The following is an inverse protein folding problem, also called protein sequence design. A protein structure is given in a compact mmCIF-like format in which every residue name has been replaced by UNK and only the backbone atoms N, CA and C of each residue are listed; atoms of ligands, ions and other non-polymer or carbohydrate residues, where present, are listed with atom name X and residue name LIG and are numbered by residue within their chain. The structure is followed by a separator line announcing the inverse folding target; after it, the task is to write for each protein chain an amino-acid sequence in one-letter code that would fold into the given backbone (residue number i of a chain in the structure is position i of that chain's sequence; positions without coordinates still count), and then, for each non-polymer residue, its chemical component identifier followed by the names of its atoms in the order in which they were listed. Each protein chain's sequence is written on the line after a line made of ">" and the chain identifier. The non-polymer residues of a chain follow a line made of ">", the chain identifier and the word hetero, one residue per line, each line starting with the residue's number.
data_IF_147176294169
#
_entry.id   IF_147176294169
#
_cell.length_a   1.000
_cell.length_b   1.000
_cell.length_c   1.000
_cell.angle_alpha   90.00
_cell.angle_beta   90.00
_cell.angle_gamma   90.00
#
_symmetry.space_group_name_H-M   'P 1'
#
loop_
_entity.id
_entity.type
_entity.pdbx_description
1 polymer ?
#
# COMPACT_ATOMS: atom_id res chain seq x y z
N UNK A 1 -12.25 -6.23 23.43
CA UNK A 1 -13.68 -6.45 22.53
C UNK A 1 -13.78 -5.16 22.44
N UNK A 2 -14.01 -4.92 20.51
CA UNK A 2 -14.29 -3.32 20.24
C UNK A 2 -15.23 -3.29 20.56
N UNK A 3 -15.84 -2.75 20.74
CA UNK A 3 -17.65 -1.89 21.17
C UNK A 3 -17.71 -0.92 21.47
N UNK A 4 -18.94 0.16 20.76
CA UNK A 4 -18.92 1.75 21.90
C UNK A 4 -19.56 1.39 23.00
N UNK A 5 -18.75 2.37 24.08
CA UNK A 5 -18.86 2.69 25.12
C UNK A 5 -20.33 2.73 25.90
N UNK A 6 -21.06 3.52 24.55
CA UNK A 6 -22.41 4.21 24.68
C UNK A 6 -23.26 3.75 23.22
N UNK A 7 -24.49 3.65 23.40
CA UNK A 7 -25.64 3.90 22.16
C UNK A 7 -27.02 4.45 22.78
N UNK A 8 -26.87 5.32 21.59
CA UNK A 8 -28.45 5.69 22.04
C UNK A 8 -29.90 4.06 21.71
N UNK A 9 -29.50 3.40 20.72
CA UNK A 9 -30.04 2.00 20.42
C UNK A 9 -29.53 1.00 20.53
N UNK A 10 -29.81 0.07 21.08
CA UNK A 10 -29.38 -1.33 21.46
C UNK A 10 -29.20 -1.74 20.34
N UNK A 11 -30.71 -2.03 19.87
CA UNK A 11 -30.97 -3.08 18.02
C UNK A 11 -31.41 -1.75 16.77
N UNK A 12 -30.35 -1.83 16.07
CA UNK A 12 -30.05 -0.83 14.87
C UNK A 12 -30.90 -1.41 13.94
N UNK A 13 -31.37 -0.98 13.08
CA UNK A 13 -32.56 -1.50 11.49
C UNK A 13 -31.25 -2.20 10.84
N UNK A 14 -31.47 -2.87 9.72
CA UNK A 14 -30.26 -3.53 8.62
C UNK A 14 -29.84 -2.52 7.93
N UNK A 15 -30.50 -1.33 7.50
CA UNK A 15 -29.35 -0.42 6.55
C UNK A 15 -29.19 -1.20 5.59
N UNK A 16 -28.39 -0.03 4.50
CA UNK A 16 -28.02 -0.57 3.39
C UNK A 16 -25.99 -0.45 2.77
N UNK A 17 -25.52 -0.91 2.63
CA UNK A 17 -24.32 -0.96 1.97
C UNK A 17 -24.28 -0.27 0.65
N UNK A 18 -25.15 0.57 0.24
CA UNK A 18 -24.93 1.08 -1.26
C UNK A 18 -24.59 2.41 -1.00
N UNK A 19 -23.23 2.80 -2.56
CA UNK A 19 -22.49 3.71 -2.89
C UNK A 19 -20.93 3.64 -2.29
N UNK A 20 -20.01 4.35 -2.84
CA UNK A 20 -18.30 4.75 -2.48
C UNK A 20 -18.07 5.38 -1.20
N UNK A 21 -17.39 5.61 -0.43
CA UNK A 21 -16.81 6.03 -0.02
C UNK A 21 -16.61 7.27 -0.07
N UNK A 22 -17.55 8.59 0.20
CA UNK A 22 -17.02 10.08 0.16
C UNK A 22 -15.90 10.61 1.51
N UNK A 23 -15.70 9.59 2.34
CA UNK A 23 -14.68 10.41 3.55
C UNK A 23 -13.97 9.24 4.09
N UNK A 24 -12.76 9.50 4.21
CA UNK A 24 -11.77 8.07 4.86
C UNK A 24 -11.46 7.12 3.79
N UNK A 25 -11.19 7.74 2.30
CA UNK A 25 -10.87 7.33 1.51
C UNK A 25 -9.26 7.35 1.22
N UNK A 26 -8.51 7.98 1.81
CA UNK A 26 -7.16 8.71 1.63
C UNK A 26 -6.77 8.49 3.23
N UNK A 27 -5.18 7.65 2.45
CA UNK A 27 -4.27 7.78 3.98
C UNK A 27 -4.25 9.53 4.92
N UNK A 28 -4.68 9.15 6.29
CA UNK A 28 -4.26 10.60 6.88
C UNK A 28 -3.27 10.60 7.93
N UNK A 29 -2.69 9.44 8.38
CA UNK A 29 -1.71 9.29 9.35
C UNK A 29 -0.53 8.46 9.16
N UNK A 30 -0.38 7.12 8.39
CA UNK A 30 0.14 6.24 8.25
C UNK A 30 0.76 6.73 7.02
N UNK A 31 2.15 5.60 6.65
CA UNK A 31 2.64 5.80 5.13
C UNK A 31 2.15 4.98 4.08
N UNK A 32 1.80 4.01 4.41
CA UNK A 32 0.66 2.98 3.95
C UNK A 32 -0.68 2.23 4.74
N UNK A 33 -1.36 1.93 3.56
CA UNK A 33 -3.22 1.51 3.97
C UNK A 33 -3.73 0.12 3.46
N UNK A 34 -4.49 0.04 3.23
CA UNK A 34 -5.14 -1.16 3.54
C UNK A 34 -6.83 -0.68 2.51
N UNK A 35 -6.96 -0.47 1.30
CA UNK A 35 -8.61 -0.01 0.77
C UNK A 35 -9.15 -0.92 0.54
N UNK A 36 -10.80 -1.32 1.11
CA UNK A 36 -11.76 -2.02 0.49
C UNK A 36 -11.83 -1.64 -1.06
N UNK A 37 -12.50 -2.48 -1.55
CA UNK A 37 -12.91 -2.66 -3.12
C UNK A 37 -14.25 -3.04 -2.99
N UNK A 38 -15.07 -3.81 -2.43
CA UNK A 38 -16.26 -4.02 -2.52
C UNK A 38 -17.00 -3.64 -1.20
N UNK A 39 -17.90 -3.25 -1.14
CA UNK A 39 -18.99 -3.06 0.19
C UNK A 39 -19.16 -4.52 0.85
N UNK A 40 -19.17 -4.31 2.61
CA UNK A 40 -19.29 -5.29 3.35
C UNK A 40 -19.59 -4.73 4.78
N UNK A 41 -19.98 -5.86 5.37
CA UNK A 41 -19.66 -5.58 7.05
C UNK A 41 -18.53 -6.65 7.62
N UNK A 42 -17.78 -5.52 7.99
CA UNK A 42 -16.36 -6.10 9.49
C UNK A 42 -16.60 -6.23 10.32
N UNK A 43 -16.65 -7.47 11.30
CA UNK A 43 -17.21 -7.72 12.34
C UNK A 43 -16.08 -7.40 13.44
N UNK A 44 -16.20 -6.35 14.20
CA UNK A 44 -15.46 -6.17 16.00
C UNK A 44 -14.13 -7.33 15.64
N UNK A 45 -14.25 -8.95 15.46
CA UNK A 45 -13.48 -9.74 15.82
C UNK A 45 -12.25 -9.98 14.53
N UNK A 46 -12.70 -9.60 13.61
CA UNK A 46 -12.51 -9.68 11.85
C UNK A 46 -11.12 -8.08 12.11
N UNK A 47 -11.51 -7.32 12.69
CA UNK A 47 -10.60 -6.22 12.91
C UNK A 47 -9.79 -5.85 13.68
N UNK A 48 -9.88 -6.97 14.61
CA UNK A 48 -8.96 -7.70 15.93
C UNK A 48 -7.74 -8.62 15.16
N UNK A 49 -8.61 -9.12 14.17
CA UNK A 49 -7.69 -10.49 13.91
C UNK A 49 -6.91 -9.36 12.94
N UNK A 50 -7.11 -9.04 11.92
CA UNK A 50 -6.37 -8.02 10.78
C UNK A 50 -5.33 -7.24 11.66
N UNK A 51 -5.94 -6.51 13.04
CA UNK A 51 -4.98 -5.72 13.55
C UNK A 51 -3.74 -6.45 14.29
N UNK A 52 -4.39 -7.84 14.65
CA UNK A 52 -2.96 -8.69 15.62
C UNK A 52 -2.07 -9.68 14.22
N UNK A 53 -2.64 -9.52 13.20
CA UNK A 53 -1.74 -9.77 11.99
C UNK A 53 -0.77 -8.49 12.11
N UNK A 54 -0.69 -7.85 11.43
CA UNK A 54 -0.52 -6.65 11.36
C UNK A 54 0.69 -6.49 12.39
N UNK A 55 0.42 -6.74 13.62
CA UNK A 55 1.19 -6.33 14.57
C UNK A 55 2.31 -7.24 14.87
N UNK A 56 1.83 -8.47 14.66
CA UNK A 56 2.60 -10.17 14.57
C UNK A 56 3.83 -9.88 13.35
N UNK A 57 3.32 -9.20 12.41
CA UNK A 57 4.49 -9.19 11.24
C UNK A 57 5.44 -8.36 11.76
N UNK A 58 5.07 -6.82 11.87
CA UNK A 58 5.82 -5.62 11.99
C UNK A 58 6.33 -5.54 13.61
N UNK A 59 6.20 -6.70 14.44
CA UNK A 59 6.90 -6.73 15.69
C UNK A 59 6.62 -5.62 16.66
N UNK A 60 8.29 -4.90 17.23
CA UNK A 60 8.43 -4.25 18.19
C UNK A 60 8.53 -2.29 17.48
N UNK A 61 8.40 -2.47 15.77
CA UNK A 61 8.35 -1.29 15.05
C UNK A 61 7.18 -1.02 14.57
N UNK A 62 7.11 0.10 13.83
CA UNK A 62 6.14 0.98 13.08
C UNK A 62 4.77 1.03 13.92
N UNK A 63 3.95 2.21 13.68
CA UNK A 63 2.46 2.50 14.26
C UNK A 63 1.15 2.17 13.54
N UNK A 64 0.43 1.79 13.97
CA UNK A 64 -0.76 1.33 12.98
C UNK A 64 -1.69 1.74 14.03
N UNK A 65 -2.75 2.10 12.82
CA UNK A 65 -3.95 2.93 12.86
C UNK A 65 -5.26 1.74 12.46
N UNK A 66 -6.10 1.88 12.81
CA UNK A 66 -7.46 1.87 12.75
C UNK A 66 -8.47 2.60 12.44
N UNK A 67 -8.93 2.25 11.37
CA UNK A 67 -9.65 3.43 10.22
C UNK A 67 -11.04 3.40 10.43
N UNK A 68 -11.22 2.14 10.76
CA UNK A 68 -12.90 1.68 11.20
C UNK A 68 -13.17 1.42 12.58
N UNK A 69 -14.23 1.43 12.89
CA UNK A 69 -14.89 1.21 14.52
C UNK A 69 -15.94 0.78 14.45
N UNK A 70 -16.54 -0.52 15.08
CA UNK A 70 -17.23 -1.31 15.08
C UNK A 70 -18.56 -0.60 15.80
N UNK A 71 -19.59 0.45 14.84
CA UNK A 71 -20.06 1.24 15.72
C UNK A 71 -21.96 0.53 15.21
N UNK A 72 -22.04 -0.47 14.70
CA UNK A 72 -23.54 -1.05 14.14
C UNK A 72 -23.59 -2.08 15.13
N UNK A 73 -24.67 -2.33 15.73
CA UNK A 73 -25.21 -4.10 16.64
C UNK A 73 -25.72 -4.57 15.73
N UNK A 74 -25.47 -5.99 15.37
CA UNK A 74 -26.17 -6.92 14.64
C UNK A 74 -27.33 -7.42 15.49
N UNK A 75 -28.20 -8.09 15.05
CA UNK A 75 -28.82 -8.95 15.75
C UNK A 75 -29.38 -9.83 15.14
N UNK A 76 -29.23 -11.53 16.30
CA UNK A 76 -29.78 -12.47 16.01
C UNK A 76 -30.71 -13.31 16.10
N UNK A 77 -31.81 -13.87 16.33
CA UNK A 77 -32.68 -14.83 16.21
C UNK A 77 -31.96 -16.07 16.19
N UNK A 78 -32.42 -16.99 17.61
CA UNK A 78 -31.93 -18.71 17.28
C UNK A 78 -32.56 -19.39 16.54
N UNK A 79 -31.56 -20.13 15.94
CA UNK A 79 -32.45 -21.16 14.78
C UNK A 79 -33.05 -21.79 15.17
N UNK A 80 -32.93 -21.92 16.61
CA UNK A 80 -34.60 -22.89 16.89
C UNK A 80 -35.75 -21.74 17.19
N UNK A 81 -36.08 -20.83 16.64
CA UNK A 81 -37.29 -19.89 16.91
C UNK A 81 -37.79 -20.07 15.32
N UNK A 82 -39.40 -19.78 15.42
CA UNK A 82 -40.08 -19.28 13.63
C UNK A 82 -40.12 -18.26 13.73
N UNK A 83 -40.51 -17.59 12.63
CA UNK A 83 -40.27 -16.22 12.20
C UNK A 83 -41.45 -15.59 12.97
N UNK A 84 -40.94 -14.26 12.82
CA UNK A 84 -42.62 -13.00 14.01
C UNK A 84 -41.75 -13.10 15.30
N UNK A 85 -42.66 -12.50 16.42
CA UNK A 85 -42.29 -12.18 17.94
C UNK A 85 -41.04 -11.04 18.05
N UNK A 86 -40.87 -10.21 17.12
CA UNK A 86 -39.97 -9.01 16.76
C UNK A 86 -38.69 -9.36 16.90
N UNK A 87 -37.50 -8.94 17.10
CA UNK A 87 -36.21 -8.73 17.26
C UNK A 87 -35.31 -9.34 18.09
N UNK A 88 -34.64 -10.22 17.60
CA UNK A 88 -33.61 -10.79 18.09
C UNK A 88 -32.64 -9.68 19.07
N UNK A 89 -31.88 -10.49 19.91
CA UNK A 89 -31.03 -10.42 21.17
C UNK A 89 -29.94 -9.66 19.86
N UNK A 90 -28.86 -7.90 20.58
CA UNK A 90 -28.12 -8.14 19.89
C UNK A 90 -26.89 -9.52 20.08
N UNK A 91 -26.21 -9.84 18.75
CA UNK A 91 -24.90 -10.37 19.22
C UNK A 91 -23.70 -9.99 19.49
N UNK A 92 -22.92 -9.67 17.42
CA UNK A 92 -22.20 -9.13 17.56
C UNK A 92 -22.33 -7.30 16.80
N UNK A 93 -21.14 -6.39 17.29
CA UNK A 93 -20.67 -5.40 16.44
C UNK A 93 -19.81 -5.69 15.28
N UNK A 94 -20.49 -4.74 13.69
CA UNK A 94 -20.11 -4.08 12.51
C UNK A 94 -19.96 -3.04 12.23
N UNK A 95 -18.58 -3.16 11.33
CA UNK A 95 -18.56 -1.94 11.32
C UNK A 95 -18.79 -1.68 9.61
N UNK A 96 -19.74 -0.66 8.87
CA UNK A 96 -19.96 -0.74 7.80
C UNK A 96 -19.17 -0.14 6.60
N UNK A 97 -18.94 -0.87 5.99
CA UNK A 97 -17.38 -0.55 4.92
C UNK A 97 -17.92 -0.46 4.17
N UNK A 98 -18.06 0.90 2.72
CA UNK A 98 -18.48 1.35 1.34
C UNK A 98 -16.47 0.80 0.48
N UNK A 99 -16.95 0.56 -0.82
CA UNK A 99 -15.62 0.56 -1.43
C UNK A 99 -14.90 1.90 -1.20
N UNK A 100 -13.50 1.79 -1.68
CA UNK A 100 -12.47 2.89 -1.14
C UNK A 100 -12.20 3.75 0.31
N UNK A 101 -13.15 3.08 0.76
CA UNK A 101 -12.59 3.19 2.47
C UNK A 101 -11.47 2.58 3.04
N UNK A 102 -10.41 3.57 3.55
CA UNK A 102 -9.37 3.02 4.01
C UNK A 102 -9.44 2.50 5.60
N UNK A 103 -9.12 1.27 5.74
CA UNK A 103 -9.77 0.13 6.88
C UNK A 103 -8.69 0.51 7.70
N UNK A 104 -6.96 -0.27 7.57
CA UNK A 104 -6.00 0.12 8.42
C UNK A 104 -5.08 1.37 7.82
N UNK A 105 -3.90 1.51 8.57
CA UNK A 105 -2.90 2.17 8.36
C UNK A 105 -1.83 1.85 8.80
N UNK A 106 -0.26 1.75 8.37
CA UNK A 106 0.82 1.96 9.10
C UNK A 106 1.97 2.59 8.08
N UNK A 107 2.63 3.20 9.74
CA UNK A 107 3.74 3.88 9.47
C UNK A 107 5.15 3.74 10.04
N UNK A 108 5.98 4.37 9.78
CA UNK A 108 7.00 4.01 10.68
C UNK A 108 7.90 2.71 10.57
N UNK A 109 7.73 1.94 8.89
CA UNK A 109 7.97 0.62 8.81
C UNK A 109 8.24 0.87 7.16
N UNK A 110 9.37 0.08 6.89
CA UNK A 110 9.76 0.18 5.39
C UNK A 110 8.92 -0.68 4.80
N UNK A 111 8.74 -0.02 3.33
CA UNK A 111 7.69 -0.82 2.16
C UNK A 111 7.66 -1.92 2.08
N UNK A 112 8.83 -2.86 2.21
CA UNK A 112 8.79 -4.44 2.32
C UNK A 112 7.91 -5.05 2.99
N UNK A 113 8.01 -4.71 3.93
CA UNK A 113 7.61 -4.82 5.63
C UNK A 113 5.89 -4.74 5.65
N UNK A 114 5.81 -3.41 5.23
CA UNK A 114 4.58 -3.06 4.90
C UNK A 114 3.02 -3.75 3.79
N UNK A 115 3.76 -4.19 3.11
CA UNK A 115 3.34 -4.79 1.99
C UNK A 115 3.01 -6.12 1.92
N UNK A 116 3.78 -7.30 2.97
CA UNK A 116 3.73 -8.29 3.44
C UNK A 116 2.38 -8.44 4.97
N UNK A 117 2.90 -7.21 5.70
CA UNK A 117 1.90 -7.26 6.68
C UNK A 117 0.39 -6.76 6.61
N UNK A 118 0.17 -5.85 5.39
CA UNK A 118 -1.12 -5.53 5.00
C UNK A 118 -1.94 -6.22 4.31
N UNK A 119 -0.41 -7.56 3.47
CA UNK A 119 -1.36 -8.74 2.68
C UNK A 119 -2.22 -9.68 3.73
N UNK A 120 -1.40 -9.88 4.86
CA UNK A 120 -1.98 -11.15 6.17
C UNK A 120 -2.85 -10.08 6.39
N UNK A 121 -2.94 -9.03 7.20
CA UNK A 121 -4.23 -8.53 7.22
C UNK A 121 -5.24 -8.20 6.38
N UNK A 122 -5.08 -8.50 5.07
CA UNK A 122 -6.62 -8.65 4.02
C UNK A 122 -7.41 -10.21 3.80
N UNK A 123 -6.30 -11.11 4.32
CA UNK A 123 -6.69 -12.87 4.39
C UNK A 123 -7.32 -12.47 5.58
N UNK A 124 -7.64 -11.75 6.49
CA UNK A 124 -8.48 -11.82 7.70
C UNK A 124 -9.73 -10.78 7.54
N UNK A 125 -9.72 -10.44 6.43
CA UNK A 125 -11.28 -9.52 6.08
C UNK A 125 -11.86 -10.57 5.26
N UNK A 126 -13.38 -10.07 5.21
CA UNK A 126 -14.48 -10.84 4.92
C UNK A 126 -14.36 -9.83 3.07
N UNK A 127 -13.72 -9.59 3.20
CA UNK A 127 -13.79 -8.13 1.85
C UNK A 127 -12.52 -8.13 1.05
N UNK A 128 -12.58 -8.01 -0.23
CA UNK A 128 -11.50 -7.62 -1.00
C UNK A 128 -11.01 -6.87 -0.81
N UNK A 129 -9.43 -6.53 -0.73
CA UNK A 129 -8.68 -5.07 -0.22
C UNK A 129 -7.66 -4.98 -1.10
N UNK A 130 -6.98 -3.86 -1.42
CA UNK A 130 -5.89 -3.61 -1.95
C UNK A 130 -4.99 -2.44 -1.27
N UNK A 131 -3.74 -2.85 -1.43
CA UNK A 131 -2.33 -1.95 -0.56
C UNK A 131 -2.46 -0.67 -1.16
N UNK A 132 -1.95 0.57 -0.60
CA UNK A 132 -2.37 1.65 -0.99
C UNK A 132 -1.35 2.28 -0.34
N UNK A 133 -0.39 2.56 -1.38
CA UNK A 133 0.75 3.80 -0.82
C UNK A 133 0.34 5.79 -0.05
N UNK A 134 0.98 6.19 0.29
CA UNK A 134 0.41 7.49 0.70
C UNK A 134 1.19 7.72 0.03
N UNK A 135 0.24 8.79 -1.43
CA UNK A 135 0.07 9.62 -2.21
C UNK A 135 0.98 10.86 -1.81
N UNK A 136 2.59 10.97 -1.22
CA UNK A 136 2.82 12.47 -1.21
C UNK A 136 2.65 13.24 -2.25
N UNK A 137 1.73 14.27 -1.59
CA UNK A 137 0.75 15.07 -3.11
C UNK A 137 1.75 15.14 -4.21
N UNK A 138 1.59 14.64 -5.46
CA UNK A 138 1.55 15.08 -6.20
C UNK A 138 1.49 16.57 -6.32
N UNK A 139 1.72 17.34 -6.44
CA UNK A 139 1.55 18.17 -6.03
C UNK A 139 0.01 19.20 -7.60
N UNK A 140 -1.11 19.91 -6.63
CA UNK A 140 -2.29 19.09 -7.16
C UNK A 140 -2.23 20.57 -8.18
N UNK A 141 -1.18 21.23 -8.67
CA UNK A 141 -1.17 21.66 -9.88
C UNK A 141 0.66 21.97 -10.22
N UNK A 142 1.00 20.35 -10.32
CA UNK A 142 1.93 20.15 -11.47
C UNK A 142 1.74 20.99 -12.35
N UNK A 143 2.66 21.92 -13.27
CA UNK A 143 2.71 22.58 -14.08
C UNK A 143 2.72 21.76 -15.20
N UNK A 144 2.27 22.12 -16.86
CA UNK A 144 2.73 21.15 -18.02
C UNK A 144 3.90 20.90 -18.31
N UNK A 145 4.91 21.62 -17.99
CA UNK A 145 6.60 21.32 -17.66
C UNK A 145 7.35 20.58 -16.74
N UNK A 146 6.64 20.63 -15.51
CA UNK A 146 6.79 19.70 -14.61
C UNK A 146 6.56 18.31 -14.63
N UNK A 147 5.02 17.90 -15.44
CA UNK A 147 4.79 16.78 -15.70
C UNK A 147 5.39 15.99 -17.38
N UNK A 148 5.59 16.99 -18.11
CA UNK A 148 6.82 16.45 -18.75
C UNK A 148 7.84 16.68 -18.93
N UNK A 149 8.25 16.98 -17.89
CA UNK A 149 10.37 16.45 -17.24
C UNK A 149 10.30 14.95 -16.43
N UNK A 150 8.55 15.16 -15.82
CA UNK A 150 8.54 13.51 -14.56
C UNK A 150 8.32 12.61 -15.83
N UNK A 151 7.35 12.47 -16.90
CA UNK A 151 7.58 12.00 -18.01
C UNK A 151 8.97 11.69 -19.06
N UNK A 152 9.76 12.06 -18.89
CA UNK A 152 10.74 12.61 -20.11
C UNK A 152 11.96 11.73 -19.06
N UNK A 153 12.13 12.08 -17.79
CA UNK A 153 13.28 11.28 -16.68
C UNK A 153 12.51 9.40 -16.40
N UNK A 154 10.84 9.05 -16.75
CA UNK A 154 10.66 7.85 -16.78
C UNK A 154 11.42 7.47 -17.98
N UNK A 155 11.04 7.67 -18.80
CA UNK A 155 11.49 7.37 -20.72
C UNK A 155 12.70 7.36 -20.66
N UNK A 156 13.83 8.44 -19.96
CA UNK A 156 15.27 7.77 -20.19
C UNK A 156 15.46 6.88 -18.94
N UNK A 157 14.82 6.61 -17.92
CA UNK A 157 15.11 5.12 -17.14
C UNK A 157 14.97 4.03 -17.90
N UNK A 158 13.99 4.28 -18.33
CA UNK A 158 13.28 3.14 -19.83
C UNK A 158 14.55 2.89 -20.42
N UNK A 159 14.94 3.83 -20.96
CA UNK A 159 16.08 3.81 -22.16
C UNK A 159 17.43 3.27 -21.42
N UNK A 160 17.60 3.97 -20.30
CA UNK A 160 18.97 3.21 -19.77
C UNK A 160 19.16 2.38 -18.72
N UNK A 161 18.40 1.01 -19.76
CA UNK A 161 18.98 -0.28 -19.36
C UNK A 161 19.18 -0.95 -21.21
N UNK A 162 20.22 -0.74 -21.22
CA UNK A 162 21.25 -1.52 -21.97
C UNK A 162 22.70 -1.33 -22.11
N UNK A 163 23.28 -1.44 -21.15
CA UNK A 163 25.23 -1.58 -21.71
C UNK A 163 25.47 -3.27 -21.50
N UNK A 164 25.50 -3.60 -22.85
CA UNK A 164 26.07 -4.92 -22.65
C UNK A 164 27.51 -4.82 -22.46
N UNK A 165 28.40 -5.60 -21.40
CA UNK A 165 29.50 -5.77 -21.48
C UNK A 165 29.95 -6.04 -23.06
N UNK A 166 31.16 -5.55 -23.40
CA UNK A 166 31.57 -6.09 -24.43
C UNK A 166 32.98 -4.67 -24.84
N UNK A 167 33.32 -4.56 -23.85
CA UNK A 167 35.12 -3.68 -24.70
C UNK A 167 35.74 -5.36 -25.23
N UNK A 168 35.61 -5.13 -26.65
CA UNK A 168 36.89 -6.04 -27.56
C UNK A 168 37.53 -5.23 -27.49
N UNK A 169 39.08 -5.87 -27.48
CA UNK A 169 40.18 -5.70 -27.76
C UNK A 169 40.63 -6.08 -28.74
N UNK A 170 40.62 -4.81 -29.78
CA UNK A 170 41.91 -4.93 -31.06
C UNK A 170 41.25 -4.78 -32.54
N UNK A 171 41.37 -3.76 -32.95
CA UNK A 171 42.24 -3.89 -34.31
C UNK A 171 42.35 -2.29 -35.34
N UNK A 172 43.61 -1.94 -35.19
CA UNK A 172 43.92 -0.90 -36.17
C UNK A 172 43.24 0.22 -36.29
N UNK A 173 43.77 1.11 -36.91
CA UNK A 173 44.03 2.09 -37.60
C UNK A 173 45.24 3.16 -38.10
N UNK A 174 46.20 2.48 -39.22
CA UNK A 174 47.74 3.42 -39.43
C UNK A 174 47.00 5.10 -39.91
N UNK A 175 48.05 5.79 -39.18
CA UNK A 175 48.51 7.39 -40.09
C UNK A 175 49.61 7.52 -39.77
N UNK A 176 50.00 7.56 -40.88
CA UNK A 176 51.38 7.69 -41.27
C UNK A 176 51.62 9.81 -40.51
N UNK A 177 52.59 10.01 -40.46
CA UNK A 177 52.94 11.36 -39.95
C UNK A 177 54.92 11.51 -40.17
N UNK A 178 55.39 11.96 -41.03
CA UNK A 178 56.75 11.59 -41.64
C UNK A 178 57.57 12.90 -40.72
N UNK A 179 58.79 12.41 -40.23
CA UNK A 179 59.81 13.22 -40.41
C UNK A 179 60.28 14.21 -39.68
N UNK A 180 61.85 13.91 -39.31
CA UNK A 180 62.53 14.78 -38.33
C UNK A 180 62.62 14.90 -36.94
N UNK A 181 64.37 14.39 -36.35
CA UNK A 181 65.77 14.03 -37.10
C UNK A 181 66.14 14.09 -35.99
N UNK A 182 67.79 13.61 -36.33
CA UNK A 182 68.65 14.13 -35.44
C UNK A 182 69.87 13.48 -34.20
N UNK A 183 70.11 12.06 -34.69
CA UNK A 183 71.58 11.56 -34.44
C UNK A 183 71.76 11.28 -32.59
N UNK A 184 72.81 10.21 -33.14
CA UNK A 184 74.23 9.87 -31.82
C UNK A 184 74.04 9.27 -30.64
N UNK A 185 74.59 8.13 -30.32
CA UNK A 185 75.49 7.76 -29.04
C UNK A 185 75.16 5.91 -29.00
N UNK A 186 75.73 5.05 -29.72
CA UNK A 186 77.28 4.76 -29.61
C UNK A 186 77.09 3.83 -28.28
N UNK A 187 77.62 2.56 -28.02
CA UNK A 187 78.61 1.69 -27.06
C UNK A 187 77.25 1.23 -25.97
N UNK A 188 77.33 -0.01 -25.81
CA UNK A 188 78.42 -1.10 -25.35
C UNK A 188 78.66 -1.94 -24.52
N UNK A 189 78.94 -3.32 -24.43
CA UNK A 189 78.88 -3.96 -23.07
C UNK A 189 78.01 -4.18 -22.17
N UNK A 190 77.61 -5.62 -21.57
CA UNK A 190 78.31 -6.49 -21.32
C UNK A 190 76.84 -7.30 -20.98
#
# INVERSE_FOLDING_TARGET
>A
MLMPKRVKHRKVHRGSMRGRASRGNFIAFGDYGIQALEPGWVDSRQIEAARRAITRYVRRGGQIWIRIFPDKSVTAKPAETRMGSGKGAPDHWVAVVKPDRILFEIGGVREDVAIEAMRLAGHKLPIRTRFVTRQTAAKPNMTVQEQASAVAYKEHLEHTEYAPSGVEFGAEATEEVETAGTSAGTEGKE
#
